data_IF_084678892259
#
_entry.id   IF_084678892259
#
_cell.length_a   1.000
_cell.length_b   1.000
_cell.length_c   1.000
_cell.angle_alpha   90.00
_cell.angle_beta   90.00
_cell.angle_gamma   90.00
#
_symmetry.space_group_name_H-M   'P 1'
#
loop_
_entity.id
_entity.type
_entity.pdbx_description
1 polymer ?
#
# COMPACT_ATOMS: atom_id res chain seq x y z
N UNK A 1 0.91 18.54 7.79
CA UNK A 1 1.56 17.03 7.20
C UNK A 1 0.71 16.71 5.75
N UNK A 2 1.51 17.28 4.80
CA UNK A 2 0.83 16.97 3.52
C UNK A 2 0.84 16.17 2.99
N UNK A 3 2.02 15.14 2.50
CA UNK A 3 2.80 14.66 1.66
C UNK A 3 3.46 13.42 2.79
N UNK A 4 3.75 12.02 2.50
CA UNK A 4 4.62 11.20 3.46
C UNK A 4 4.92 10.36 2.42
N UNK A 5 6.45 10.27 1.94
CA UNK A 5 7.30 9.21 1.06
C UNK A 5 7.53 8.08 1.70
N UNK A 6 7.26 7.30 0.87
CA UNK A 6 7.46 5.68 1.89
C UNK A 6 9.20 5.10 1.67
N UNK A 7 9.67 4.82 2.29
CA UNK A 7 10.66 4.90 2.02
C UNK A 7 11.04 3.25 0.99
N UNK A 8 11.91 4.07 -0.02
CA UNK A 8 12.58 2.50 -0.87
C UNK A 8 12.82 3.47 -2.28
N UNK A 9 13.36 2.77 -3.27
CA UNK A 9 13.86 3.53 -4.36
C UNK A 9 12.76 3.80 -5.23
N UNK A 10 11.55 3.69 -4.93
CA UNK A 10 10.09 3.89 -5.48
C UNK A 10 9.84 5.43 -5.23
N UNK A 11 8.98 5.93 -6.25
CA UNK A 11 8.42 7.21 -6.15
C UNK A 11 7.13 7.51 -5.72
N UNK A 12 6.78 6.39 -4.18
CA UNK A 12 6.09 6.26 -3.74
C UNK A 12 5.11 6.96 -2.93
N UNK A 13 3.61 7.94 -3.21
CA UNK A 13 3.52 8.42 -1.46
C UNK A 13 2.27 8.47 -1.21
N UNK A 14 2.00 9.16 0.12
CA UNK A 14 0.87 8.55 0.75
C UNK A 14 0.36 10.17 1.49
N UNK A 15 -0.91 10.27 1.23
CA UNK A 15 -1.57 11.83 1.81
C UNK A 15 -2.99 11.80 2.48
N UNK A 16 -3.24 12.53 2.88
CA UNK A 16 -5.21 12.99 2.97
C UNK A 16 -5.34 13.87 1.74
N UNK A 17 -6.92 13.90 1.79
CA UNK A 17 -7.27 14.94 0.65
C UNK A 17 -6.62 15.97 0.26
N UNK A 18 -6.49 16.98 1.94
CA UNK A 18 -5.61 18.28 2.18
C UNK A 18 -4.37 18.15 1.15
N UNK A 19 -3.68 17.74 0.67
CA UNK A 19 -2.44 17.37 -0.25
C UNK A 19 -2.78 17.74 -1.79
N UNK A 20 -4.02 17.26 -2.55
CA UNK A 20 -4.05 17.53 -3.64
C UNK A 20 -4.64 19.04 -3.83
N UNK A 21 -5.03 20.07 -2.50
CA UNK A 21 -4.97 21.65 -2.92
C UNK A 21 -3.82 22.06 -3.05
N UNK A 22 -2.94 21.91 -2.94
CA UNK A 22 -1.29 22.48 -3.12
C UNK A 22 -1.09 21.59 -4.47
N UNK A 23 -1.55 22.04 -5.25
CA UNK A 23 -0.81 21.74 -7.03
C UNK A 23 0.47 21.66 -7.47
N UNK A 24 1.44 23.22 -6.17
CA UNK A 24 2.48 23.02 -6.46
C UNK A 24 3.36 21.77 -5.78
N UNK A 25 3.09 21.87 -5.00
CA UNK A 25 3.58 20.27 -4.39
C UNK A 25 3.93 18.86 -4.76
N UNK A 26 2.66 19.02 -5.90
CA UNK A 26 3.14 17.73 -6.71
C UNK A 26 3.42 17.67 -7.52
N UNK A 27 3.68 18.88 -8.34
CA UNK A 27 4.81 18.72 -9.34
C UNK A 27 6.26 19.20 -8.90
N UNK A 28 6.60 19.50 -7.70
CA UNK A 28 7.51 19.35 -6.95
C UNK A 28 8.37 18.23 -6.54
N UNK A 29 7.56 17.23 -6.38
CA UNK A 29 7.67 15.70 -6.34
C UNK A 29 7.93 14.88 -7.62
N UNK A 30 7.53 15.76 -8.69
CA UNK A 30 7.35 14.92 -10.06
C UNK A 30 6.66 13.99 -10.20
N UNK A 31 4.90 14.05 -9.46
CA UNK A 31 3.92 13.18 -9.11
C UNK A 31 3.12 13.49 -10.80
N UNK A 32 3.02 12.01 -11.17
CA UNK A 32 2.26 12.01 -12.51
C UNK A 32 0.92 11.39 -12.36
N UNK A 33 0.87 10.30 -11.04
CA UNK A 33 -0.65 9.13 -10.92
C UNK A 33 -0.72 9.34 -9.87
N UNK A 34 -2.11 9.98 -9.73
CA UNK A 34 -2.84 10.03 -8.23
C UNK A 34 -4.06 8.31 -8.23
N UNK A 35 -3.79 7.93 -7.26
CA UNK A 35 -5.05 7.36 -6.90
C UNK A 35 -5.47 7.85 -5.48
N UNK A 36 -6.80 7.94 -5.27
CA UNK A 36 -8.10 8.02 -4.76
C UNK A 36 -8.82 7.31 -4.27
N UNK A 37 -8.53 6.51 -2.93
CA UNK A 37 -9.61 5.39 -2.55
C UNK A 37 -10.58 6.25 -1.23
N UNK A 38 -11.61 7.20 -1.97
CA UNK A 38 -12.62 7.48 -1.50
C UNK A 38 -13.60 7.99 -2.48
N UNK A 39 -14.82 8.45 -2.73
CA UNK A 39 -15.63 9.15 -3.39
C UNK A 39 -15.35 10.60 -3.05
N UNK A 40 -14.12 10.71 -4.63
CA UNK A 40 -14.02 12.31 -4.65
C UNK A 40 -13.67 12.11 -6.16
N UNK A 41 -13.73 13.29 -6.88
CA UNK A 41 -14.13 13.38 -8.34
C UNK A 41 -12.63 15.04 -8.20
N UNK A 42 -11.41 14.64 -9.05
CA UNK A 42 -10.58 15.47 -9.18
C UNK A 42 -11.04 17.02 -9.98
N UNK A 43 -11.60 16.40 -11.11
CA UNK A 43 -12.40 17.56 -12.19
C UNK A 43 -13.79 18.47 -11.52
N UNK A 44 -14.31 17.94 -10.60
CA UNK A 44 -15.31 18.82 -9.93
C UNK A 44 -14.47 19.62 -8.97
N UNK A 45 -13.18 19.08 -8.43
CA UNK A 45 -12.28 20.41 -7.13
C UNK A 45 -11.70 20.85 -7.42
N UNK A 46 -11.03 20.42 -8.21
CA UNK A 46 -9.37 21.29 -8.74
C UNK A 46 -9.17 21.49 -10.21
N UNK A 47 -8.87 22.67 -10.16
CA UNK A 47 -7.84 23.36 -11.66
C UNK A 47 -6.63 22.37 -11.51
N UNK A 48 -6.13 21.06 -11.49
CA UNK A 48 -4.91 20.60 -11.66
C UNK A 48 -4.63 20.29 -12.93
N UNK A 49 -4.54 21.16 -13.56
CA UNK A 49 -3.60 21.77 -14.66
C UNK A 49 -4.13 20.34 -16.01
N UNK A 50 -4.87 19.54 -15.88
CA UNK A 50 -4.80 18.51 -16.85
C UNK A 50 -4.03 17.15 -17.00
N UNK A 51 -3.01 17.17 -16.40
CA UNK A 51 -1.32 16.35 -16.40
C UNK A 51 -1.42 15.36 -15.57
N UNK A 52 -2.49 14.95 -14.40
CA UNK A 52 -2.51 13.59 -13.76
C UNK A 52 -3.06 12.54 -14.28
N UNK A 53 -2.73 11.15 -14.19
CA UNK A 53 -3.15 10.45 -14.72
C UNK A 53 -4.46 9.87 -13.07
N UNK A 54 -5.48 10.31 -13.32
CA UNK A 54 -6.30 9.72 -11.59
C UNK A 54 -6.68 8.45 -11.98
N UNK A 55 -6.95 7.72 -10.90
CA UNK A 55 -7.71 6.71 -10.50
C UNK A 55 -8.55 6.69 -9.30
N UNK A 56 -9.85 7.19 -9.13
CA UNK A 56 -10.70 7.16 -8.59
C UNK A 56 -11.62 5.78 -7.70
N UNK A 57 -11.57 5.33 -6.73
CA UNK A 57 -12.15 3.95 -5.99
C UNK A 57 -12.75 4.91 -4.92
N UNK A 58 -14.44 4.27 -5.13
CA UNK A 58 -15.02 4.73 -4.48
C UNK A 58 -15.27 3.63 -3.43
N UNK A 59 -14.76 3.82 -1.84
CA UNK A 59 -14.82 3.09 -0.79
C UNK A 59 -15.07 3.90 0.63
N UNK A 60 -16.31 3.31 1.27
CA UNK A 60 -16.13 3.92 2.48
C UNK A 60 -14.97 3.73 3.47
N UNK A 61 -14.85 4.37 4.62
CA UNK A 61 -14.04 4.07 5.69
C UNK A 61 -14.89 3.30 6.82
N UNK A 62 -15.26 1.75 6.22
CA UNK A 62 -15.75 1.35 7.24
C UNK A 62 -14.89 -0.07 7.44
N UNK A 63 -15.63 -0.62 8.64
CA UNK A 63 -14.94 -1.79 8.72
C UNK A 63 -15.48 -3.44 7.89
N UNK A 64 -16.33 -3.32 6.74
CA UNK A 64 -16.55 -4.36 6.32
C UNK A 64 -16.94 -3.83 4.81
N UNK A 65 -15.66 -2.30 4.52
CA UNK A 65 -15.83 -2.76 3.10
C UNK A 65 -14.52 -3.16 2.60
N UNK A 66 -14.75 -3.81 1.57
CA UNK A 66 -13.94 -4.80 0.77
C UNK A 66 -13.36 -4.43 -0.42
N UNK A 67 -11.89 -3.74 0.35
CA UNK A 67 -10.61 -2.99 -0.49
C UNK A 67 -10.00 -4.52 -0.97
N UNK A 68 -10.11 -5.59 -0.95
CA UNK A 68 -9.49 -6.66 -1.77
C UNK A 68 -9.81 -6.82 -3.18
N UNK A 69 -11.31 -6.46 -3.29
CA UNK A 69 -11.84 -6.69 -5.09
C UNK A 69 -10.86 -5.44 -5.76
N UNK A 70 -10.69 -4.67 -5.31
CA UNK A 70 -10.10 -3.72 -5.82
C UNK A 70 -8.49 -3.23 -6.53
N UNK A 71 -8.09 -4.34 -5.24
CA UNK A 71 -6.26 -4.58 -5.18
C UNK A 71 -5.78 -4.81 -6.53
N UNK A 72 -6.51 -6.02 -7.61
CA UNK A 72 -5.40 -5.81 -8.66
C UNK A 72 -5.85 -4.57 -9.76
N UNK A 73 -6.66 -4.07 -9.42
CA UNK A 73 -6.66 -2.57 -9.97
C UNK A 73 -6.05 -1.47 -9.51
N UNK A 74 -5.92 -1.12 -8.02
CA UNK A 74 -5.08 -0.30 -7.60
C UNK A 74 -3.49 -0.79 -8.07
N UNK A 75 -2.80 -2.10 -7.76
CA UNK A 75 -2.02 -2.49 -7.95
C UNK A 75 -0.98 -2.59 -9.36
N UNK A 76 -1.88 -2.50 -10.56
CA UNK A 76 -1.46 -2.44 -11.80
C UNK A 76 -1.58 -1.02 -12.14
N UNK A 77 -2.29 0.06 -11.44
CA UNK A 77 -2.20 1.48 -11.51
C UNK A 77 -0.88 1.90 -10.81
N UNK A 78 -0.49 1.43 -9.96
CA UNK A 78 0.55 2.25 -9.29
C UNK A 78 1.84 1.81 -10.01
N UNK A 79 2.05 0.09 -10.22
CA UNK A 79 3.23 -0.18 -10.90
C UNK A 79 3.25 0.38 -12.38
N UNK A 80 1.90 0.94 -12.99
CA UNK A 80 2.12 1.42 -14.38
C UNK A 80 2.83 2.81 -14.54
N UNK A 81 2.17 3.53 -13.07
CA UNK A 81 2.75 5.08 -12.73
C UNK A 81 4.55 4.82 -11.91
N UNK A 82 5.24 3.75 -11.22
CA UNK A 82 6.51 3.69 -11.15
C UNK A 82 7.17 3.02 -12.25
N UNK A 83 6.83 2.48 -13.25
CA UNK A 83 7.43 1.61 -13.96
C UNK A 83 7.02 1.87 -15.07
N UNK A 84 6.75 2.50 -15.97
CA UNK A 84 6.59 2.66 -17.16
C UNK A 84 6.45 1.88 -18.04
N UNK A 85 6.03 0.86 -19.02
CA UNK A 85 5.84 0.15 -19.94
C UNK A 85 6.87 0.37 -20.88
N UNK A 86 8.49 -0.39 -20.96
CA UNK A 86 9.56 -0.01 -22.22
C UNK A 86 8.68 0.86 -23.23
N UNK A 87 8.87 1.44 -24.22
CA UNK A 87 7.82 2.17 -24.92
C UNK A 87 7.92 0.96 -26.02
N UNK A 88 6.84 0.24 -26.76
CA UNK A 88 6.87 -0.74 -26.89
C UNK A 88 6.10 -1.65 -27.34
N UNK A 89 5.49 -1.82 -26.36
CA UNK A 89 3.94 -2.80 -26.35
C UNK A 89 2.64 -2.24 -26.11
N UNK A 90 2.45 -1.67 -27.58
CA UNK A 90 0.79 -1.73 -28.03
C UNK A 90 -0.74 -1.19 -27.26
N UNK A 91 -0.48 0.28 -27.94
CA UNK A 91 -2.27 0.71 -27.83
C UNK A 91 -2.82 1.28 -26.40
N UNK A 92 -3.40 2.58 -26.23
CA UNK A 92 -3.92 3.61 -27.31
C UNK A 92 -3.64 5.17 -26.94
N UNK A 93 -3.02 6.23 -27.90
CA UNK A 93 -3.56 7.22 -27.92
C UNK A 93 -4.12 8.23 -26.74
N UNK A 94 -3.33 9.26 -25.73
CA UNK A 94 -3.17 10.54 -26.79
C UNK A 94 -1.81 10.94 -26.55
N UNK A 95 -1.26 12.41 -27.27
CA UNK A 95 -0.08 13.11 -27.07
C UNK A 95 0.51 13.66 -25.79
N UNK A 96 1.89 12.99 -25.79
CA UNK A 96 2.68 14.14 -25.31
C UNK A 96 4.32 13.46 -25.10
N UNK A 97 5.24 13.60 -25.93
CA UNK A 97 6.47 12.88 -25.25
C UNK A 97 6.84 12.90 -23.97
N UNK A 98 6.39 12.58 -22.97
CA UNK A 98 6.99 12.22 -21.51
C UNK A 98 8.06 12.04 -21.25
N UNK A 99 9.11 12.15 -20.63
CA UNK A 99 10.70 11.68 -20.86
C UNK A 99 10.55 10.60 -19.72
N UNK A 100 11.28 9.58 -20.38
CA UNK A 100 11.48 8.21 -19.41
C UNK A 100 12.01 8.17 -18.25
N UNK A 101 11.35 8.92 -17.40
CA UNK A 101 11.58 9.10 -15.82
C UNK A 101 10.71 8.20 -14.61
N UNK A 102 11.00 7.73 -14.27
CA UNK A 102 10.05 6.88 -13.01
C UNK A 102 8.97 8.06 -13.00
N UNK A 103 7.98 7.96 -13.10
CA UNK A 103 7.18 9.33 -12.28
C UNK A 103 6.73 8.61 -10.74
N UNK A 104 6.03 9.46 -9.62
CA UNK A 104 5.55 9.50 -8.94
C UNK A 104 3.78 9.27 -8.80
N UNK A 105 3.52 8.12 -8.03
CA UNK A 105 2.58 8.00 -7.88
C UNK A 105 2.37 8.22 -6.10
N UNK A 106 1.41 9.00 -5.96
CA UNK A 106 0.28 9.74 -5.07
C UNK A 106 -0.85 8.72 -4.83
N UNK A 107 -0.90 8.14 -3.29
CA UNK A 107 -2.35 7.61 -2.99
C UNK A 107 -2.48 8.53 -1.62
N UNK A 108 -3.79 8.78 -1.52
CA UNK A 108 -4.67 9.15 -1.03
C UNK A 108 -6.01 8.41 -0.54
N UNK A 109 -6.58 9.11 0.72
CA UNK A 109 -8.05 8.36 1.12
C UNK A 109 -8.28 10.37 1.85
N UNK A 110 -9.27 10.44 2.59
CA UNK A 110 -9.47 11.36 3.57
C UNK A 110 -8.56 11.83 4.73
N UNK A 111 -7.83 10.90 4.97
CA UNK A 111 -6.97 11.52 5.86
C UNK A 111 -5.47 10.60 5.56
N UNK A 112 -5.53 9.81 4.82
CA UNK A 112 -4.20 9.45 4.77
C UNK A 112 -3.52 8.72 5.81
N UNK A 113 -4.41 7.12 6.37
CA UNK A 113 -4.52 6.63 7.50
C UNK A 113 -4.43 5.03 7.32
N UNK A 114 -5.78 5.12 6.97
CA UNK A 114 -6.73 3.47 6.66
C UNK A 114 -6.49 3.13 5.11
N UNK A 115 -7.15 3.39 4.57
CA UNK A 115 -7.46 3.08 3.00
C UNK A 115 -6.30 3.09 2.14
N UNK A 116 -5.58 4.40 2.21
CA UNK A 116 -4.63 5.02 1.26
C UNK A 116 -3.73 3.92 1.67
N UNK A 117 -3.30 3.44 3.21
CA UNK A 117 -2.47 2.91 3.43
C UNK A 117 -2.04 1.59 3.48
N UNK A 118 -3.36 1.25 3.38
CA UNK A 118 -3.84 -0.28 3.18
C UNK A 118 -3.71 -1.15 1.88
N UNK A 119 -3.98 -0.07 0.87
CA UNK A 119 -3.62 -0.06 -0.80
C UNK A 119 -2.36 0.09 -1.17
N UNK A 120 -1.67 1.06 -0.03
CA UNK A 120 0.25 1.10 -0.98
C UNK A 120 0.40 -0.27 0.08
N UNK A 121 0.42 -1.19 1.43
CA UNK A 121 0.35 -2.01 1.75
C UNK A 121 0.38 -3.12 0.58
N UNK A 122 -0.61 -3.23 -0.10
CA UNK A 122 -1.32 -4.16 -1.07
C UNK A 122 -0.07 -4.55 -2.07
N UNK A 123 0.23 -3.28 -2.71
CA UNK A 123 0.75 -3.07 -3.91
C UNK A 123 2.29 -3.41 -3.13
N UNK A 124 3.22 -3.12 -2.27
CA UNK A 124 4.54 -3.54 -1.66
C UNK A 124 4.70 -4.69 -1.70
N UNK A 125 3.69 -5.56 -0.69
CA UNK A 125 3.08 -7.26 -0.95
C UNK A 125 3.42 -7.77 -1.89
N UNK A 126 2.20 -7.50 -3.15
CA UNK A 126 2.78 -7.92 -4.76
C UNK A 126 3.83 -7.59 -5.20
N UNK A 127 4.96 -6.60 -5.21
CA UNK A 127 5.86 -6.29 -5.56
C UNK A 127 6.96 -7.02 -5.08
N UNK A 128 7.00 -6.65 -4.02
CA UNK A 128 8.27 -7.45 -3.09
C UNK A 128 8.15 -8.45 -1.68
N UNK A 129 7.84 -9.83 -2.29
CA UNK A 129 7.03 -10.55 -1.04
C UNK A 129 7.85 -10.98 -0.42
N UNK A 130 9.56 -11.18 -1.10
CA UNK A 130 10.32 -11.45 -0.15
C UNK A 130 10.69 -10.69 1.15
N UNK A 131 10.49 -8.86 1.08
CA UNK A 131 10.40 -8.15 2.14
C UNK A 131 9.87 -8.52 3.50
N UNK A 132 8.28 -9.32 3.21
CA UNK A 132 7.67 -10.19 3.96
C UNK A 132 8.18 -11.23 4.57
N UNK A 133 8.83 -12.22 3.72
CA UNK A 133 8.54 -13.50 3.96
C UNK A 133 9.73 -14.04 4.35
N UNK A 134 10.72 -13.20 4.40
CA UNK A 134 12.00 -13.55 5.02
C UNK A 134 11.71 -14.30 6.89
N UNK A 135 13.07 -15.39 6.87
CA UNK A 135 13.23 -15.51 7.91
C UNK A 135 14.58 -14.64 8.36
N UNK A 136 15.06 -14.57 10.07
CA UNK A 136 15.69 -13.45 11.02
C UNK A 136 17.00 -13.28 9.57
N UNK A 137 17.44 -14.27 8.96
CA UNK A 137 19.14 -14.27 8.27
C UNK A 137 18.60 -13.34 7.12
N UNK A 138 17.53 -12.88 6.19
CA UNK A 138 17.40 -12.21 4.82
C UNK A 138 16.30 -11.10 5.30
N UNK A 139 16.34 -10.59 6.52
CA UNK A 139 14.81 -9.38 6.11
C UNK A 139 15.85 -7.69 5.55
N UNK A 140 14.83 -7.71 5.24
CA UNK A 140 15.51 -6.34 3.86
C UNK A 140 14.73 -5.38 5.26
N UNK A 141 15.09 -5.47 6.45
CA UNK A 141 14.17 -4.30 7.39
C UNK A 141 15.36 -3.21 7.30
N UNK A 142 14.70 -2.10 8.18
CA UNK A 142 15.68 -0.95 8.76
C UNK A 142 16.01 -1.74 10.47
N UNK A 143 17.79 -1.41 10.34
CA UNK A 143 18.21 -1.82 11.69
C UNK A 143 17.80 -0.84 12.40
N UNK A 144 17.16 -1.48 13.83
CA UNK A 144 16.66 -0.25 14.91
C UNK A 144 18.22 -0.01 15.45
N UNK A 145 17.85 1.25 16.54
CA UNK A 145 19.30 1.84 17.06
C UNK A 145 19.63 0.45 18.05
N UNK A 146 18.46 -0.26 18.20
CA UNK A 146 18.94 -1.16 19.12
C UNK A 146 18.74 -2.47 19.13
N UNK A 147 19.81 -2.30 17.48
CA UNK A 147 19.99 -3.59 16.86
C UNK A 147 19.11 -4.72 16.42
N UNK A 148 17.82 -4.50 16.96
CA UNK A 148 16.45 -5.34 16.69
C UNK A 148 15.69 -4.34 15.34
N UNK A 149 15.55 -5.57 14.01
CA UNK A 149 15.39 -5.71 12.64
C UNK A 149 13.79 -5.26 12.76
N UNK A 150 13.72 -4.25 12.50
CA UNK A 150 11.91 -3.43 11.87
C UNK A 150 11.30 -4.23 10.71
N UNK A 151 10.78 -5.17 10.70
CA UNK A 151 9.89 -6.22 9.80
C UNK A 151 8.43 -5.54 9.59
N UNK A 152 7.76 -5.23 8.45
CA UNK A 152 8.43 -4.53 7.22
C UNK A 152 9.05 -3.51 7.38
N UNK A 153 10.00 -2.93 6.28
CA UNK A 153 11.06 -1.79 5.86
C UNK A 153 10.44 -0.56 5.47
N UNK A 154 9.25 -0.54 5.73
CA UNK A 154 8.79 0.94 5.67
C UNK A 154 8.34 1.60 6.92
N UNK A 155 8.93 2.72 6.78
CA UNK A 155 8.36 3.74 8.33
C UNK A 155 7.01 4.88 7.67
N UNK A 156 6.17 3.88 8.36
CA UNK A 156 4.79 4.90 8.35
C UNK A 156 4.78 5.98 9.56
N UNK A 157 4.33 6.96 9.15
CA UNK A 157 4.41 7.91 10.49
C UNK A 157 3.27 7.34 11.95
N UNK A 158 3.36 7.57 12.81
CA UNK A 158 2.98 6.80 13.74
C UNK A 158 1.57 7.70 13.97
N UNK A 159 0.84 8.42 13.36
CA UNK A 159 -0.26 9.18 13.03
C UNK A 159 -1.41 8.66 12.00
N UNK A 160 -0.25 7.79 11.26
CA UNK A 160 -1.25 6.69 9.78
C UNK A 160 -1.45 5.36 10.06
N UNK A 161 -1.09 4.96 11.05
CA UNK A 161 -1.10 3.49 11.59
C UNK A 161 -2.28 3.86 13.27
N UNK A 162 -3.21 2.60 12.95
CA UNK A 162 -3.68 2.31 14.16
C UNK A 162 -3.00 1.67 15.09
N UNK A 163 -2.67 1.61 16.53
CA UNK A 163 -1.85 0.69 17.34
C UNK A 163 -2.64 0.14 17.88
N UNK A 164 -2.77 -1.51 17.71
CA UNK A 164 -3.98 -2.24 17.94
C UNK A 164 -2.80 -2.96 19.10
N UNK A 165 -2.58 -2.60 20.56
CA UNK A 165 -1.98 -3.83 21.66
C UNK A 165 -2.89 -4.76 21.25
N UNK A 166 -2.04 -5.74 20.81
CA UNK A 166 -2.42 -7.27 21.26
C UNK A 166 -1.84 -8.15 22.46
N UNK A 167 -2.29 -7.76 23.75
CA UNK A 167 -2.19 -8.57 24.76
C UNK A 167 -2.38 -10.09 24.14
N UNK A 168 -1.09 -10.90 23.74
CA UNK A 168 -0.68 -12.25 23.76
C UNK A 168 -1.17 -12.82 25.05
N UNK A 169 -2.10 -13.31 25.68
CA UNK A 169 -2.32 -13.91 26.64
C UNK A 169 -1.57 -15.29 27.14
N UNK A 170 -0.18 -15.36 27.87
CA UNK A 170 -0.03 -16.33 27.89
C UNK A 170 -0.41 -17.82 28.21
N UNK A 171 -1.10 -18.98 27.57
CA UNK A 171 -1.64 -19.69 28.24
C UNK A 171 -0.73 -21.14 28.48
N UNK A 172 -0.74 -21.15 30.01
CA UNK A 172 -0.27 -22.08 30.46
C UNK A 172 -1.07 -22.90 31.13
N UNK A 173 -1.14 -24.39 30.79
CA UNK A 173 -2.39 -25.12 30.93
C UNK A 173 -3.40 -25.30 31.38
N UNK A 174 -4.44 -26.39 31.07
CA UNK A 174 -3.81 -27.66 30.34
C UNK A 174 -5.37 -28.40 29.86
N UNK A 175 -5.35 -28.79 28.57
CA UNK A 175 -6.37 -29.52 27.82
C UNK A 175 -7.61 -28.77 27.44
N UNK A 176 -7.86 -29.10 26.08
CA UNK A 176 -9.30 -28.99 25.16
C UNK A 176 -9.50 -27.73 24.98
N UNK A 177 -9.68 -26.95 23.37
CA UNK A 177 -9.90 -27.69 22.12
C UNK A 177 -8.45 -27.48 21.33
N UNK A 178 -8.53 -27.81 20.08
CA UNK A 178 -7.73 -27.88 19.26
C UNK A 178 -7.10 -26.10 18.55
N UNK A 179 -6.24 -25.27 19.02
CA UNK A 179 -5.72 -23.87 18.58
C UNK A 179 -5.84 -23.71 17.75
N UNK A 180 -5.59 -24.67 16.65
CA UNK A 180 -5.84 -24.27 15.01
C UNK A 180 -6.98 -23.76 14.48
N UNK A 181 -7.95 -24.14 14.87
CA UNK A 181 -9.58 -23.79 14.36
C UNK A 181 -10.14 -22.49 14.98
N UNK A 182 -9.64 -22.14 15.88
CA UNK A 182 -9.95 -20.63 16.76
C UNK A 182 -9.11 -19.71 15.80
N UNK A 183 -7.86 -19.78 15.33
CA UNK A 183 -7.15 -18.51 14.52
C UNK A 183 -7.51 -19.30 12.52
N UNK A 184 -8.60 -19.34 12.29
CA UNK A 184 -8.81 -19.41 10.90
C UNK A 184 -7.76 -20.18 9.95
N UNK A 185 -6.82 -20.52 10.87
CA UNK A 185 -5.44 -21.30 9.42
C UNK A 185 -6.07 -22.83 9.11
N UNK A 186 -6.27 -23.22 8.19
CA UNK A 186 -6.10 -24.27 7.72
C UNK A 186 -5.14 -25.26 6.82
N UNK A 187 -4.81 -26.54 7.56
CA UNK A 187 -3.34 -27.18 7.04
C UNK A 187 -3.82 -28.02 6.06
N UNK A 188 -2.31 -27.79 4.94
CA UNK A 188 -2.57 -28.77 4.21
C UNK A 188 -2.95 -30.29 4.70
N UNK A 189 -3.23 -31.28 3.51
CA UNK A 189 -3.72 -32.42 3.55
C UNK A 189 -2.51 -33.67 4.48
N UNK A 190 -1.57 -33.58 3.90
CA UNK A 190 0.21 -34.01 4.19
C UNK A 190 0.37 -33.46 6.20
N UNK A 191 -0.18 -33.63 6.94
CA UNK A 191 0.35 -32.94 7.94
C UNK A 191 -0.99 -33.23 9.02
N UNK A 192 -2.08 -33.86 8.63
CA UNK A 192 -3.30 -34.66 9.76
C UNK A 192 -2.58 -35.41 10.54
N UNK A 193 -2.50 -35.39 11.64
CA UNK A 193 -2.69 -36.64 12.65
C UNK A 193 -3.09 -38.18 12.52
N UNK A 194 -3.87 -38.15 11.78
CA UNK A 194 -4.74 -39.39 11.20
C UNK A 194 -4.18 -40.10 10.26
N UNK A 195 -2.73 -39.65 9.59
CA UNK A 195 -1.74 -40.36 8.99
C UNK A 195 -0.58 -40.16 9.49
N UNK A 196 -0.71 -41.18 10.56
CA UNK A 196 0.80 -41.46 11.50
C UNK A 196 0.18 -42.35 12.40
#
# INVERSE_FOLDING_TARGET
MALSRINGDENLYVSGVFALRKAQTLHDHAITHILSVIDYDLDKTHDLGGQFKHLSIDINDEEDADLLVHFPRIVRFIDAGLSPPPAGSEKEEEEAAAPTTCGGVLVHCAMGKSRSVTATLAYLLWKHPWRFNGGAAERHGFKCSCDAWVCPAFSLQRSKVDEVTVTVAAAASGRAPDPRAALGIRMPPSFRKENL
#
